data_IF_898352894960
#
_entry.id   IF_898352894960
#
_cell.length_a   1.000
_cell.length_b   1.000
_cell.length_c   1.000
_cell.angle_alpha   90.00
_cell.angle_beta   90.00
_cell.angle_gamma   90.00
#
_symmetry.space_group_name_H-M   'P 1'
#
loop_
_entity.id
_entity.type
_entity.pdbx_description
1 polymer ?
#
# COMPACT_ATOMS: atom_id res chain seq x y z
N UNK A 1 -4.67 -22.40 -9.79
CA UNK A 1 -3.25 -22.20 -9.45
C UNK A 1 -3.55 -20.45 -8.62
N UNK A 2 -2.59 -20.11 -8.25
CA UNK A 2 -2.71 -18.97 -7.11
C UNK A 2 -1.35 -18.55 -7.01
N UNK A 3 -0.83 -17.17 -7.15
CA UNK A 3 0.51 -17.09 -6.32
C UNK A 3 -0.09 -15.84 -5.20
N UNK A 4 0.84 -16.15 -3.90
CA UNK A 4 0.86 -15.40 -2.68
C UNK A 4 1.77 -14.57 -2.99
N UNK A 5 1.97 -12.81 -2.36
CA UNK A 5 2.62 -12.03 -2.43
C UNK A 5 2.48 -11.93 -0.44
N UNK A 6 3.12 -11.84 0.48
CA UNK A 6 3.74 -11.89 1.77
C UNK A 6 4.23 -10.18 1.07
N UNK A 7 3.41 -8.62 1.97
CA UNK A 7 3.47 -7.70 1.84
C UNK A 7 4.06 -7.51 3.24
N UNK A 8 5.40 -7.30 3.13
CA UNK A 8 6.61 -7.29 4.57
C UNK A 8 6.11 -5.81 4.62
N UNK A 9 6.95 -5.93 6.31
CA UNK A 9 6.74 -3.93 6.77
C UNK A 9 5.51 -3.45 7.46
N UNK A 10 6.02 -2.33 7.70
CA UNK A 10 4.96 -1.41 8.03
C UNK A 10 5.18 -0.24 7.70
N UNK A 11 3.33 0.78 7.84
CA UNK A 11 3.59 2.41 7.06
C UNK A 11 3.41 2.88 8.43
N UNK A 12 3.76 3.96 9.00
CA UNK A 12 3.67 4.84 10.24
C UNK A 12 3.00 6.32 9.28
N UNK A 13 2.08 6.49 10.14
CA UNK A 13 1.08 7.18 9.80
C UNK A 13 0.81 8.76 10.66
N UNK A 14 1.60 9.54 11.02
CA UNK A 14 1.57 10.66 11.98
C UNK A 14 0.32 11.65 11.74
N UNK A 15 -0.72 11.68 12.45
CA UNK A 15 -1.77 12.49 12.60
C UNK A 15 -1.57 14.09 13.27
N UNK A 16 -0.80 15.04 12.62
CA UNK A 16 -0.12 16.57 12.97
C UNK A 16 -1.05 16.94 14.41
N UNK A 17 -2.14 17.09 13.97
CA UNK A 17 -3.40 17.89 14.95
C UNK A 17 -3.41 17.25 16.17
N UNK A 18 -3.33 15.86 16.76
CA UNK A 18 -3.59 14.99 17.97
C UNK A 18 -1.96 14.92 18.50
N UNK A 19 -0.90 14.74 17.77
CA UNK A 19 0.54 14.40 17.64
C UNK A 19 0.42 13.18 17.90
N UNK A 20 -0.70 12.25 17.06
CA UNK A 20 -0.60 10.81 16.94
C UNK A 20 0.23 10.17 16.18
N UNK A 21 0.51 8.98 16.17
CA UNK A 21 1.15 8.18 15.39
C UNK A 21 0.44 7.05 15.86
N UNK A 22 0.17 6.26 14.14
CA UNK A 22 0.00 5.58 13.69
C UNK A 22 0.50 4.06 13.27
N UNK A 23 0.81 3.06 13.56
CA UNK A 23 1.63 2.36 12.83
C UNK A 23 0.33 1.32 12.00
N UNK A 24 0.93 0.93 11.35
CA UNK A 24 -0.17 0.06 9.90
C UNK A 24 0.45 -1.14 9.72
N UNK A 25 0.42 -2.43 9.56
CA UNK A 25 0.99 -3.28 8.42
C UNK A 25 0.17 -4.15 7.46
N UNK A 26 0.17 -4.61 6.26
CA UNK A 26 -0.25 -4.40 4.98
C UNK A 26 -0.81 -6.02 5.09
N UNK A 27 -1.87 -6.12 4.19
CA UNK A 27 -2.32 -7.72 3.92
C UNK A 27 -1.63 -7.93 3.13
N UNK A 28 -1.86 -9.50 2.99
CA UNK A 28 -0.97 -10.03 1.72
C UNK A 28 -2.12 -9.91 0.90
N UNK A 29 -0.88 -9.95 -0.84
CA UNK A 29 -1.93 -10.22 -2.21
C UNK A 29 -2.10 -11.44 -2.76
N UNK A 30 -3.15 -12.05 -2.95
CA UNK A 30 -2.47 -13.42 -3.74
C UNK A 30 -3.33 -12.96 -5.18
N UNK A 31 -2.62 -13.24 -6.17
CA UNK A 31 -3.30 -13.42 -7.72
C UNK A 31 -3.92 -14.68 -7.99
N UNK A 32 -4.72 -14.79 -8.09
CA UNK A 32 -5.84 -15.51 -8.34
C UNK A 32 -6.26 -15.99 -9.57
N UNK A 33 -6.26 -17.29 -10.35
CA UNK A 33 -6.89 -17.73 -12.03
C UNK A 33 -5.63 -17.62 -12.31
N UNK A 34 -4.67 -17.65 -12.46
CA UNK A 34 -3.11 -17.17 -13.23
C UNK A 34 -3.53 -17.70 -14.55
N UNK A 35 -3.93 -18.88 -15.10
CA UNK A 35 -4.17 -19.65 -16.14
C UNK A 35 -5.31 -19.26 -16.81
N UNK A 36 -5.84 -18.13 -16.16
CA UNK A 36 -7.71 -17.83 -16.70
C UNK A 36 -7.33 -16.44 -17.05
N UNK A 37 -8.46 -15.43 -16.50
CA UNK A 37 -8.71 -14.30 -16.00
C UNK A 37 -7.86 -14.28 -14.24
N UNK A 38 -7.29 -13.62 -14.30
CA UNK A 38 -6.18 -13.29 -12.90
C UNK A 38 -7.19 -12.28 -12.21
N UNK A 39 -7.26 -12.05 -11.20
CA UNK A 39 -7.67 -11.30 -10.42
C UNK A 39 -6.84 -11.20 -8.65
N UNK A 40 -6.82 -9.93 -8.28
CA UNK A 40 -6.60 -10.02 -6.85
C UNK A 40 -7.64 -9.76 -5.78
N UNK A 41 -6.71 -11.00 -4.97
CA UNK A 41 -7.56 -10.98 -3.86
C UNK A 41 -6.35 -10.49 -2.55
N UNK A 42 -7.16 -9.52 -1.35
CA UNK A 42 -6.47 -9.53 -0.23
C UNK A 42 -6.76 -10.51 0.81
N UNK A 43 -5.93 -11.13 1.52
CA UNK A 43 -5.72 -11.90 2.65
C UNK A 43 -5.27 -11.26 3.99
N UNK A 44 -5.03 -12.37 5.11
CA UNK A 44 -4.18 -12.32 6.30
C UNK A 44 -4.51 -11.19 7.28
N UNK A 45 -3.95 -10.63 8.52
CA UNK A 45 -4.46 -9.75 9.13
C UNK A 45 -3.51 -8.58 8.99
N UNK A 46 -3.98 -7.20 9.28
CA UNK A 46 -3.67 -6.10 9.03
C UNK A 46 -3.41 -6.04 10.98
N UNK A 47 -2.93 -4.58 11.56
CA UNK A 47 -2.75 -4.32 12.93
C UNK A 47 -2.56 -2.99 12.08
N UNK A 48 -3.81 -2.13 12.93
CA UNK A 48 -3.58 -0.67 13.29
C UNK A 48 -2.98 -0.21 14.47
N UNK A 49 -2.16 0.40 14.96
CA UNK A 49 -1.90 0.46 16.62
C UNK A 49 -1.45 2.22 16.75
N UNK A 50 -1.87 2.59 17.78
CA UNK A 50 -1.69 3.99 18.06
C UNK A 50 -1.11 3.92 19.41
N UNK A 51 0.10 3.90 19.77
CA UNK A 51 0.79 3.87 21.22
C UNK A 51 0.18 5.27 22.09
N UNK A 52 0.43 6.09 21.61
CA UNK A 52 0.19 7.76 22.57
C UNK A 52 -1.69 7.07 23.22
N UNK A 53 -2.53 6.67 21.68
CA UNK A 53 -3.83 6.69 22.73
C UNK A 53 -3.85 5.24 23.16
N UNK A 54 -3.38 4.26 22.84
CA UNK A 54 -4.07 2.81 23.40
C UNK A 54 -4.88 2.15 22.72
N UNK A 55 -5.33 2.31 21.75
CA UNK A 55 -6.12 2.06 20.63
C UNK A 55 -5.43 1.30 19.78
N UNK A 56 -6.19 0.32 19.24
CA UNK A 56 -5.90 -1.03 18.20
C UNK A 56 -6.76 -1.83 17.21
N UNK A 57 -6.83 -1.43 16.17
CA UNK A 57 -7.35 -2.47 15.18
C UNK A 57 -7.01 -3.46 14.66
N UNK A 58 -7.59 -4.52 14.74
CA UNK A 58 -7.41 -5.91 13.53
C UNK A 58 -8.07 -6.31 12.57
N UNK A 59 -7.70 -5.90 11.43
CA UNK A 59 -8.82 -6.01 10.43
C UNK A 59 -8.36 -7.42 9.78
N UNK A 60 -9.23 -8.42 9.62
CA UNK A 60 -9.55 -9.73 9.16
C UNK A 60 -9.45 -9.88 7.58
N UNK A 61 -8.22 -9.82 6.52
CA UNK A 61 -8.91 -9.48 5.24
C UNK A 61 -9.63 -11.01 4.95
N UNK A 62 -10.41 -11.74 4.47
CA UNK A 62 -10.73 -13.05 4.19
C UNK A 62 -10.77 -13.48 2.96
N UNK A 63 -9.85 -14.10 2.31
CA UNK A 63 -9.78 -15.15 1.12
C UNK A 63 -11.27 -16.18 0.87
N UNK A 64 -11.32 -16.03 -0.56
CA UNK A 64 -12.92 -16.68 -0.78
C UNK A 64 -12.37 -18.05 0.30
N UNK A 65 -13.60 -18.90 0.59
CA UNK A 65 -13.79 -20.25 0.99
C UNK A 65 -13.78 -20.99 -0.23
N UNK A 66 -13.42 -22.33 -0.19
CA UNK A 66 -13.04 -23.59 -1.30
C UNK A 66 -14.90 -23.84 -1.45
N UNK A 67 -15.78 -23.75 -0.33
CA UNK A 67 -17.57 -23.86 -0.76
C UNK A 67 -17.70 -22.89 -0.37
N UNK A 68 -18.88 -22.12 -1.23
CA UNK A 68 -19.51 -20.83 -1.04
C UNK A 68 -18.73 -19.96 -0.62
N UNK A 69 -19.25 -18.42 -0.58
CA UNK A 69 -18.82 -17.49 0.21
C UNK A 69 -18.61 -16.43 -1.07
N UNK A 70 -18.69 -14.50 -0.56
CA UNK A 70 -18.52 -13.83 -1.24
C UNK A 70 -16.59 -13.16 -1.33
N UNK A 71 -16.42 -12.62 -2.47
CA UNK A 71 -15.16 -11.97 -2.47
C UNK A 71 -14.87 -10.91 -1.44
N UNK A 72 -13.25 -10.55 -1.21
CA UNK A 72 -13.12 -9.32 -0.93
C UNK A 72 -14.12 -9.16 0.29
N UNK A 73 -14.20 -10.38 1.25
CA UNK A 73 -14.78 -9.97 2.57
C UNK A 73 -13.72 -9.43 3.66
N UNK A 74 -13.85 -8.69 4.38
CA UNK A 74 -12.99 -8.08 5.99
C UNK A 74 -13.80 -8.28 6.79
N UNK A 75 -13.26 -8.59 7.97
CA UNK A 75 -14.06 -7.82 9.45
C UNK A 75 -12.64 -7.41 9.95
N UNK A 76 -12.87 -6.26 10.76
CA UNK A 76 -12.17 -5.49 11.79
C UNK A 76 -12.85 -5.28 13.01
N UNK A 77 -12.01 -5.53 13.83
CA UNK A 77 -11.98 -5.32 15.27
C UNK A 77 -11.89 -4.21 16.24
N UNK A 78 -11.97 -3.46 16.38
CA UNK A 78 -11.66 -1.68 17.01
C UNK A 78 -11.78 -1.99 18.82
N UNK A 79 -10.27 -1.96 19.63
CA UNK A 79 -10.36 -2.05 20.73
C UNK A 79 -10.07 -0.77 21.31
N UNK A 80 -10.70 -0.42 22.80
CA UNK A 80 -9.87 0.24 23.01
C UNK A 80 -8.63 0.16 24.14
N UNK A 81 -8.44 1.05 25.12
CA UNK A 81 -7.16 0.88 25.63
C UNK A 81 -7.46 -0.19 26.78
N UNK A 82 -6.07 -1.04 26.78
CA UNK A 82 -6.55 -2.42 27.38
C UNK A 82 -7.96 -3.10 27.75
N UNK A 83 -8.59 -2.91 26.55
CA UNK A 83 -9.74 -4.27 26.83
C UNK A 83 -9.51 -5.02 25.58
N UNK A 84 -10.15 -5.85 25.96
CA UNK A 84 -10.15 -7.45 25.18
C UNK A 84 -11.51 -7.34 24.07
N UNK A 85 -12.69 -6.33 24.69
CA UNK A 85 -13.70 -6.12 23.83
C UNK A 85 -13.82 -5.31 22.77
N UNK A 86 -13.63 -5.69 21.60
CA UNK A 86 -14.27 -4.33 20.53
C UNK A 86 -15.12 -3.72 20.49
N UNK A 87 -15.25 -2.08 20.98
CA UNK A 87 -16.13 -0.98 20.68
C UNK A 87 -16.72 -0.86 19.41
N UNK A 88 -16.28 -1.45 18.57
CA UNK A 88 -17.15 -1.46 17.00
C UNK A 88 -16.55 -3.14 16.32
N UNK A 89 -17.13 -3.47 15.69
CA UNK A 89 -16.95 -4.11 14.83
C UNK A 89 -17.16 -4.45 13.18
N UNK A 90 -16.37 -4.02 12.61
CA UNK A 90 -17.06 -3.44 10.63
C UNK A 90 -17.08 -4.57 10.14
N UNK A 91 -18.02 -5.27 8.92
CA UNK A 91 -17.54 -6.50 8.32
C UNK A 91 -18.45 -6.38 6.51
N UNK A 92 -17.95 -6.83 5.84
CA UNK A 92 -18.49 -6.31 4.34
C UNK A 92 -16.97 -6.57 3.67
N UNK A 93 -17.46 -5.64 2.20
CA UNK A 93 -16.42 -5.51 1.36
C UNK A 93 -15.66 -4.94 1.41
N UNK A 94 -14.31 -4.80 0.81
CA UNK A 94 -12.97 -3.94 1.04
C UNK A 94 -13.35 -3.12 -0.33
N UNK A 95 -13.83 -3.56 -0.99
CA UNK A 95 -14.58 -2.37 -2.72
C UNK A 95 -15.27 -2.53 -2.66
N UNK A 96 -16.37 -2.22 -1.91
CA UNK A 96 -18.42 -2.43 -1.60
C UNK A 96 -18.18 -1.08 -0.77
N UNK A 97 -19.54 -2.09 0.16
CA UNK A 97 -20.10 -1.60 1.39
C UNK A 97 -19.39 -2.15 2.58
N UNK A 98 -19.33 -1.93 3.36
CA UNK A 98 -18.60 -2.12 5.06
C UNK A 98 -19.92 -1.11 6.18
N UNK A 99 -19.89 -2.41 6.95
CA UNK A 99 -21.26 -1.97 7.50
C UNK A 99 -20.38 -1.79 9.53
N UNK A 100 -20.56 -1.04 10.08
CA UNK A 100 -20.71 -0.87 11.65
C UNK A 100 -21.09 -1.44 12.17
N UNK A 101 -20.95 -2.31 13.48
CA UNK A 101 -21.95 -3.10 14.30
C UNK A 101 -21.13 -2.67 15.57
N UNK A 102 -22.14 -2.35 16.79
CA UNK A 102 -21.74 -1.36 18.06
C UNK A 102 -22.14 -2.36 19.14
N UNK A 103 -21.77 -2.31 20.43
CA UNK A 103 -22.06 -3.28 21.81
C UNK A 103 -23.45 -2.83 21.58
N UNK A 104 -24.62 -2.28 21.48
CA UNK A 104 -25.92 -1.91 21.76
C UNK A 104 -26.68 -2.72 20.98
N UNK A 105 -26.10 -3.31 20.10
CA UNK A 105 -26.67 -3.99 18.72
C UNK A 105 -27.01 -2.80 16.93
N UNK A 106 -26.12 -1.74 17.54
CA UNK A 106 -26.73 -0.67 16.23
C UNK A 106 -26.00 -1.00 15.02
N UNK A 107 -26.28 -0.65 14.23
CA UNK A 107 -25.83 -1.48 12.74
C UNK A 107 -25.41 -0.16 11.85
N UNK A 108 -24.51 0.50 11.14
CA UNK A 108 -24.75 1.57 9.97
C UNK A 108 -23.65 1.30 9.22
N UNK A 109 -23.92 2.04 8.24
CA UNK A 109 -22.87 2.13 7.01
C UNK A 109 -21.82 2.27 7.26
N UNK A 110 -20.92 1.73 6.99
CA UNK A 110 -19.53 2.47 7.98
C UNK A 110 -18.49 2.89 6.99
N UNK A 111 -18.44 2.51 5.66
CA UNK A 111 -18.14 2.90 4.17
C UNK A 111 -18.87 2.64 3.43
N UNK A 112 -19.05 3.37 2.26
CA UNK A 112 -19.47 2.91 0.88
C UNK A 112 -18.41 3.08 -0.23
N UNK A 113 -17.64 2.20 -0.45
CA UNK A 113 -16.77 2.51 -1.33
C UNK A 113 -16.96 3.01 -3.13
N UNK A 114 -18.43 2.72 -3.05
CA UNK A 114 -19.04 2.72 -4.71
C UNK A 114 -18.71 4.16 -4.99
N UNK A 115 -19.36 4.78 -3.58
CA UNK A 115 -19.68 6.14 -3.43
C UNK A 115 -18.62 7.33 -3.46
N UNK A 116 -17.80 6.98 -3.09
CA UNK A 116 -16.51 7.61 -2.72
C UNK A 116 -15.88 8.09 -4.09
N UNK A 117 -15.45 9.76 -3.76
CA UNK A 117 -14.83 10.54 -5.29
C UNK A 117 -13.41 9.97 -4.87
N UNK A 118 -13.17 9.79 -6.31
CA UNK A 118 -11.53 9.60 -6.33
C UNK A 118 -10.49 10.78 -6.57
N UNK A 119 -9.74 11.00 -5.59
CA UNK A 119 -9.07 12.31 -6.22
C UNK A 119 -7.50 11.52 -6.71
N UNK A 120 -7.69 12.21 -8.20
CA UNK A 120 -6.40 12.16 -8.60
C UNK A 120 -5.32 12.72 -8.10
N UNK A 121 -4.23 11.65 -8.48
CA UNK A 121 -2.94 12.49 -7.96
C UNK A 121 -2.22 13.51 -9.39
N UNK A 122 -2.35 14.85 -8.89
CA UNK A 122 -1.66 15.76 -9.84
C UNK A 122 0.03 15.53 -9.89
N UNK A 123 0.34 15.37 -11.03
CA UNK A 123 2.07 15.09 -11.38
C UNK A 123 2.56 15.70 -12.94
N UNK A 124 3.85 16.55 -12.60
CA UNK A 124 4.46 17.25 -13.60
C UNK A 124 4.14 16.54 -14.83
N UNK A 125 4.34 17.65 -16.27
CA UNK A 125 4.22 16.89 -17.46
C UNK A 125 5.73 15.80 -17.32
N UNK A 126 5.93 14.93 -18.07
CA UNK A 126 6.72 14.09 -18.44
C UNK A 126 8.35 14.86 -19.28
N UNK A 127 7.83 15.46 -19.79
CA UNK A 127 8.83 16.46 -19.99
C UNK A 127 9.33 17.70 -19.05
N UNK A 128 9.11 17.37 -17.86
CA UNK A 128 9.91 18.61 -16.70
C UNK A 128 9.98 17.52 -15.72
N UNK A 129 10.05 16.24 -15.74
CA UNK A 129 10.15 15.38 -15.17
C UNK A 129 11.62 15.01 -14.75
N UNK A 130 12.38 14.52 -13.69
CA UNK A 130 13.79 13.90 -13.99
C UNK A 130 13.48 12.79 -14.69
N UNK A 131 15.00 12.38 -15.20
CA UNK A 131 15.87 10.96 -15.98
C UNK A 131 14.91 9.75 -14.84
N UNK A 132 14.93 9.90 -13.90
CA UNK A 132 14.34 8.42 -12.98
C UNK A 132 13.06 8.62 -12.50
N UNK A 133 12.76 9.73 -12.47
CA UNK A 133 10.92 10.01 -12.08
C UNK A 133 10.00 8.67 -13.24
N UNK A 134 9.39 7.73 -12.60
CA UNK A 134 8.67 6.62 -12.76
C UNK A 134 8.12 6.89 -14.14
N UNK A 135 7.10 8.17 -14.47
CA UNK A 135 6.50 8.02 -15.87
C UNK A 135 7.44 8.25 -16.88
N UNK A 136 8.41 9.20 -16.71
CA UNK A 136 9.65 9.24 -17.61
C UNK A 136 10.62 8.06 -17.45
N UNK A 137 10.84 7.79 -16.66
CA UNK A 137 11.69 5.91 -16.93
C UNK A 137 10.94 5.24 -17.55
N UNK A 138 9.52 4.86 -17.34
CA UNK A 138 8.81 3.54 -17.49
C UNK A 138 8.24 4.19 -19.15
N UNK A 139 8.31 5.24 -19.49
CA UNK A 139 8.12 6.09 -20.66
C UNK A 139 7.62 4.92 -21.89
N UNK A 140 8.80 4.85 -22.42
CA UNK A 140 8.96 3.89 -23.82
C UNK A 140 8.29 2.56 -23.24
N UNK A 141 8.09 1.89 -22.15
CA UNK A 141 7.73 0.48 -22.01
C UNK A 141 6.16 1.02 -21.74
N UNK A 142 5.70 1.90 -21.15
CA UNK A 142 3.97 1.78 -21.08
C UNK A 142 3.43 2.19 -21.95
N UNK A 143 4.38 3.35 -22.80
CA UNK A 143 3.71 3.56 -24.50
C UNK A 143 3.44 2.31 -25.30
N UNK A 144 4.44 1.34 -25.35
CA UNK A 144 4.93 0.16 -25.88
C UNK A 144 3.43 -0.80 -25.63
N UNK A 145 3.40 -0.89 -24.45
CA UNK A 145 1.98 -1.85 -23.41
C UNK A 145 0.84 -0.97 -24.03
N UNK A 146 0.61 0.52 -23.83
CA UNK A 146 -0.89 1.00 -24.19
C UNK A 146 -1.08 0.73 -25.85
N UNK A 147 0.04 0.48 -27.06
CA UNK A 147 -0.12 0.60 -28.45
C UNK A 147 -0.30 -1.33 -28.58
N UNK A 148 -0.36 -1.90 -27.62
CA UNK A 148 -0.29 -3.23 -27.77
C UNK A 148 0.79 -4.08 -28.37
N UNK A 149 1.75 -3.51 -28.59
CA UNK A 149 3.03 -3.77 -28.70
C UNK A 149 4.26 -4.45 -27.82
N UNK A 150 3.80 -5.75 -27.67
CA UNK A 150 4.50 -6.64 -26.33
C UNK A 150 6.08 -6.75 -26.95
N UNK A 151 6.72 -6.66 -28.14
CA UNK A 151 7.59 -7.23 -28.51
C UNK A 151 8.95 -5.66 -27.73
N UNK A 152 7.83 -4.23 -28.39
CA UNK A 152 8.59 -3.32 -27.89
C UNK A 152 8.83 -2.74 -26.50
N UNK A 153 7.82 -3.13 -25.88
CA UNK A 153 7.88 -3.35 -24.40
C UNK A 153 8.57 -4.06 -23.40
N UNK A 154 8.83 -5.11 -24.24
CA UNK A 154 9.44 -6.12 -23.84
C UNK A 154 11.22 -5.76 -23.91
N UNK A 155 11.34 -5.61 -25.30
CA UNK A 155 12.92 -5.01 -25.38
C UNK A 155 13.33 -3.69 -24.70
N UNK A 156 12.62 -2.65 -24.53
CA UNK A 156 12.32 -1.59 -23.86
C UNK A 156 12.85 -1.81 -22.36
N UNK A 157 11.95 -2.98 -21.66
CA UNK A 157 11.94 -3.00 -20.30
C UNK A 157 13.52 -3.69 -20.02
N UNK A 158 14.06 -4.37 -21.08
CA UNK A 158 15.24 -5.00 -21.00
C UNK A 158 16.17 -4.58 -20.99
N UNK A 159 16.43 -3.35 -21.78
CA UNK A 159 17.50 -2.46 -22.17
C UNK A 159 17.27 -1.83 -20.64
N UNK A 160 16.42 -0.85 -20.02
CA UNK A 160 16.42 -0.60 -18.36
C UNK A 160 17.09 -0.96 -17.42
N UNK A 161 16.26 -2.38 -17.48
CA UNK A 161 16.75 -3.68 -16.43
C UNK A 161 18.43 -3.84 -16.88
N UNK A 162 18.65 -4.05 -17.95
CA UNK A 162 20.02 -4.07 -17.99
C UNK A 162 21.27 -3.18 -17.81
N UNK A 163 20.60 -1.72 -18.24
CA UNK A 163 21.75 -0.35 -17.39
C UNK A 163 21.64 -0.76 -15.71
N UNK A 164 20.29 -1.05 -15.28
CA UNK A 164 20.39 -1.00 -13.72
C UNK A 164 21.59 -1.97 -13.55
N UNK A 165 21.31 -3.09 -13.92
CA UNK A 165 22.27 -3.94 -13.51
C UNK A 165 23.60 -3.79 -13.53
N UNK A 166 23.89 -3.28 -14.56
CA UNK A 166 25.39 -2.93 -15.33
C UNK A 166 25.69 -1.73 -14.19
N UNK A 167 25.13 -0.90 -13.92
CA UNK A 167 25.79 0.75 -12.55
C UNK A 167 25.40 -0.58 -11.24
N UNK A 168 24.52 -1.07 -10.80
CA UNK A 168 24.56 -2.14 -9.68
C UNK A 168 26.30 -2.87 -9.27
N UNK A 169 26.56 -3.46 -10.99
CA UNK A 169 27.69 -4.33 -10.85
C UNK A 169 28.92 -3.02 -10.98
N UNK A 170 29.14 -2.14 -11.11
CA UNK A 170 29.81 -0.90 -11.09
C UNK A 170 30.42 -0.45 -9.85
N UNK A 171 28.71 -0.24 -9.08
CA UNK A 171 29.04 0.17 -7.94
C UNK A 171 29.31 -1.21 -6.59
N UNK A 172 29.36 -2.28 -7.14
CA UNK A 172 29.98 -3.32 -6.39
C UNK A 172 31.76 -3.65 -6.46
N UNK A 173 31.89 -3.58 -7.77
CA UNK A 173 33.51 -3.59 -7.98
C UNK A 173 34.01 -2.18 -7.59
N UNK A 174 33.24 -1.20 -7.64
CA UNK A 174 33.83 -0.05 -6.99
C UNK A 174 34.05 0.12 -5.38
N UNK A 175 33.10 -0.69 -4.71
CA UNK A 175 32.84 -0.69 -3.41
C UNK A 175 31.93 0.58 -2.84
N UNK A 176 31.66 0.95 -3.83
CA UNK A 176 30.83 2.15 -3.51
C UNK A 176 29.16 1.38 -3.07
N UNK A 177 28.60 1.91 -2.01
CA UNK A 177 27.56 1.68 -1.18
C UNK A 177 26.34 2.62 -2.04
N UNK A 178 25.04 2.21 -3.08
CA UNK A 178 23.79 2.93 -3.06
C UNK A 178 23.38 3.73 -2.02
N UNK A 179 23.25 4.99 -2.05
CA UNK A 179 22.29 6.30 -1.62
C UNK A 179 21.48 6.33 -1.99
N UNK A 180 20.16 6.46 -0.65
CA UNK A 180 19.00 6.74 -1.17
C UNK A 180 18.83 8.57 -1.61
N UNK A 181 18.14 8.86 -2.31
CA UNK A 181 17.75 10.37 -2.43
C UNK A 181 16.70 11.16 -1.45
N UNK A 182 15.92 10.35 -1.10
CA UNK A 182 14.72 11.30 -0.50
C UNK A 182 14.06 10.58 0.76
N UNK A 183 15.18 9.29 1.19
CA UNK A 183 14.46 8.64 2.58
C UNK A 183 16.32 7.96 3.41
N UNK A 184 16.19 8.28 4.19
CA UNK A 184 17.07 7.59 5.22
C UNK A 184 16.65 6.61 6.39
N UNK A 185 17.50 5.60 6.53
CA UNK A 185 17.63 5.20 7.65
C UNK A 185 17.29 5.72 9.22
N UNK A 186 16.71 5.28 9.77
CA UNK A 186 16.36 5.79 11.44
C UNK A 186 15.89 4.87 12.23
N UNK A 187 16.88 4.36 12.91
CA UNK A 187 17.06 2.75 13.55
C UNK A 187 17.05 1.77 12.76
N UNK A 188 15.95 1.19 12.67
CA UNK A 188 15.41 -0.07 11.77
C UNK A 188 14.14 0.40 10.46
N UNK A 189 14.36 1.72 10.32
CA UNK A 189 12.78 2.39 9.84
C UNK A 189 13.54 3.32 8.82
N UNK A 190 12.66 3.66 7.81
CA UNK A 190 13.39 4.72 6.63
C UNK A 190 12.57 5.78 6.76
N UNK A 191 12.86 6.42 6.91
CA UNK A 191 12.20 7.95 7.32
C UNK A 191 12.35 8.96 6.04
N UNK A 192 11.06 9.73 5.37
CA UNK A 192 11.05 10.59 4.20
C UNK A 192 11.74 11.92 4.76
N UNK A 193 12.44 12.48 4.02
CA UNK A 193 13.29 13.50 4.05
C UNK A 193 12.38 14.71 4.51
N UNK A 194 11.30 14.60 3.35
CA UNK A 194 10.56 15.91 3.51
C UNK A 194 9.21 15.69 3.97
N UNK A 195 9.05 15.21 5.44
CA UNK A 195 7.75 14.80 5.81
C UNK A 195 7.28 16.14 5.53
N UNK A 196 5.16 16.05 5.98
CA UNK A 196 4.67 17.30 6.14
C UNK A 196 5.04 17.71 7.66
N UNK A 197 5.55 17.40 8.84
CA UNK A 197 5.69 17.35 9.76
C UNK A 197 6.65 18.49 9.80
N UNK A 198 7.98 18.12 8.79
CA UNK A 198 9.17 18.47 8.66
C UNK A 198 8.84 19.65 8.25
N UNK A 199 7.84 19.74 6.93
CA UNK A 199 7.60 21.15 6.47
C UNK A 199 6.83 22.39 6.83
N UNK A 200 5.91 21.72 7.96
CA UNK A 200 5.11 22.11 8.45
C UNK A 200 5.89 23.52 9.93
N UNK A 201 6.75 22.48 10.37
CA UNK A 201 7.61 22.75 11.66
C UNK A 201 8.56 24.02 11.06
N UNK A 202 9.28 24.43 9.31
CA UNK A 202 9.93 25.29 9.38
C UNK A 202 9.15 26.71 9.28
N UNK A 203 7.94 27.08 9.40
CA UNK A 203 7.08 28.11 9.49
C UNK A 203 7.22 29.07 10.64
N UNK A 204 7.92 28.62 11.78
CA UNK A 204 8.36 29.55 12.67
C UNK A 204 9.93 30.25 12.96
#
# INVERSE_FOLDING_TARGET
>A
MSIGVHNVGQGCIMFLRHDEEYVVSFPSGYGRSIFTVPWIELGGTVEITCQKTGYNAVIQFHTKPMIGGKKHQLTAEVFPPNERKPFMTVTGEWNGVMTAKYPNGDQAVFVDTTTLATTKKVVQPIQQQEAFESRRLWKEVTLALKNKDVNKATSSKTFLEEQQRREASERLHSGQTWKTRVFHMEGEHWAYDHSLQKRMGKKN
#
